data_IF_523339085781
#
_entry.id   IF_523339085781
#
_cell.length_a   1.000
_cell.length_b   1.000
_cell.length_c   1.000
_cell.angle_alpha   90.00
_cell.angle_beta   90.00
_cell.angle_gamma   90.00
#
_symmetry.space_group_name_H-M   'P 1'
#
loop_
_entity.id
_entity.type
_entity.pdbx_description
1 polymer ?
#
# COMPACT_ATOMS: atom_id res chain seq x y z
N UNK A 1 38.93 1.59 10.58
CA UNK A 1 37.65 -0.01 11.34
C UNK A 1 36.71 0.39 10.77
N UNK A 2 36.33 2.14 10.93
CA UNK A 2 34.25 2.03 10.64
C UNK A 2 34.03 2.94 8.90
N UNK A 3 35.53 3.19 8.49
CA UNK A 3 35.17 3.30 7.80
C UNK A 3 34.74 2.48 6.38
N UNK A 4 35.59 1.09 6.59
CA UNK A 4 35.74 -0.19 6.19
C UNK A 4 34.14 -0.89 6.44
N UNK A 5 33.69 -0.60 7.34
CA UNK A 5 32.35 -1.66 7.58
C UNK A 5 31.31 -0.58 7.16
N UNK A 6 31.26 0.52 6.99
CA UNK A 6 30.39 1.27 5.56
C UNK A 6 30.58 1.38 4.49
N UNK A 7 31.61 0.86 4.25
CA UNK A 7 32.18 0.92 2.77
C UNK A 7 31.16 -0.67 2.44
N UNK A 8 31.66 -1.81 2.80
CA UNK A 8 31.32 -2.95 2.68
C UNK A 8 29.83 -2.99 2.75
N UNK A 9 29.42 -2.37 3.78
CA UNK A 9 27.85 -2.26 3.57
C UNK A 9 26.69 -1.66 2.46
N UNK A 10 27.93 -0.32 2.03
CA UNK A 10 27.62 -0.01 0.69
C UNK A 10 27.53 -0.75 -0.79
N UNK A 11 28.78 -1.39 -0.65
CA UNK A 11 29.05 -2.43 -1.71
C UNK A 11 28.14 -3.81 -1.80
N UNK A 12 27.60 -4.52 -0.65
CA UNK A 12 26.73 -5.42 -0.67
C UNK A 12 25.69 -4.96 -1.01
N UNK A 13 24.88 -3.55 -0.85
CA UNK A 13 23.50 -2.82 -1.73
C UNK A 13 23.65 -3.35 -3.37
N UNK A 14 24.65 -3.19 -3.44
CA UNK A 14 24.46 -3.54 -5.44
C UNK A 14 24.54 -5.20 -5.64
N UNK A 15 24.73 -6.12 -4.78
CA UNK A 15 24.20 -7.87 -4.99
C UNK A 15 23.10 -8.19 -4.34
N UNK A 16 22.36 -7.16 -3.14
CA UNK A 16 21.44 -7.83 -2.17
C UNK A 16 20.18 -7.00 -2.92
N UNK A 17 18.88 -7.55 -3.16
CA UNK A 17 17.71 -7.40 -3.26
C UNK A 17 17.13 -6.72 -2.26
N UNK A 18 16.12 -5.72 -2.22
CA UNK A 18 15.37 -5.15 -1.00
C UNK A 18 14.22 -5.72 -0.64
N UNK A 19 14.07 -6.88 -0.04
CA UNK A 19 13.47 -7.63 0.34
C UNK A 19 12.38 -7.00 1.57
N UNK A 20 12.91 -6.10 2.06
CA UNK A 20 12.52 -5.29 3.56
C UNK A 20 11.04 -4.57 2.70
N UNK A 21 11.57 -4.03 1.89
CA UNK A 21 10.27 -2.64 1.32
C UNK A 21 9.15 -3.99 0.65
N UNK A 22 10.08 -4.97 0.05
CA UNK A 22 8.90 -5.96 -0.87
C UNK A 22 8.16 -6.38 0.06
N UNK A 23 8.32 -6.75 1.07
CA UNK A 23 7.83 -7.30 2.57
C UNK A 23 6.32 -6.31 2.51
N UNK A 24 6.48 -5.26 3.34
CA UNK A 24 5.67 -4.17 3.56
C UNK A 24 5.04 -4.01 2.47
N UNK A 25 5.24 -4.12 0.84
CA UNK A 25 4.22 -4.10 -0.23
C UNK A 25 3.23 -5.56 0.01
N UNK A 26 3.63 -6.12 0.28
CA UNK A 26 3.04 -7.35 0.13
C UNK A 26 1.94 -7.77 1.77
N UNK A 27 2.37 -6.97 2.69
CA UNK A 27 1.91 -6.84 3.70
C UNK A 27 0.54 -5.79 3.47
N UNK A 28 0.79 -4.78 2.91
CA UNK A 28 0.06 -3.72 2.00
C UNK A 28 -1.37 -4.38 1.51
N UNK A 29 -0.94 -5.42 0.40
CA UNK A 29 -1.64 -6.10 -0.07
C UNK A 29 -2.54 -7.20 0.82
N UNK A 30 -2.03 -8.00 1.95
CA UNK A 30 -3.08 -8.53 2.47
C UNK A 30 -4.09 -8.00 3.47
N UNK A 31 -3.67 -6.47 3.88
CA UNK A 31 -4.73 -5.46 4.75
C UNK A 31 -5.74 -4.94 3.65
N UNK A 32 -5.40 -4.75 2.10
CA UNK A 32 -6.52 -4.09 1.65
C UNK A 32 -7.26 -5.63 1.02
N UNK A 33 -6.79 -6.94 0.83
CA UNK A 33 -7.65 -7.96 0.97
C UNK A 33 -8.62 -8.18 2.43
N UNK A 34 -8.07 -8.19 3.33
CA UNK A 34 -9.12 -7.92 4.79
C UNK A 34 -9.78 -7.02 4.36
N UNK A 35 -9.87 -5.60 4.23
CA UNK A 35 -10.47 -4.86 4.01
C UNK A 35 -11.68 -5.25 3.00
N UNK A 36 -11.23 -5.84 2.12
CA UNK A 36 -12.17 -6.18 0.48
C UNK A 36 -13.27 -7.32 1.10
N UNK A 37 -12.55 -8.38 1.86
CA UNK A 37 -13.57 -9.18 2.68
C UNK A 37 -14.53 -8.64 3.23
N UNK A 38 -13.96 -7.83 4.68
CA UNK A 38 -14.89 -7.64 4.98
C UNK A 38 -16.64 -6.57 4.95
N UNK A 39 -15.85 -5.61 3.62
CA UNK A 39 -17.14 -4.72 2.80
C UNK A 39 -18.18 -5.95 1.86
N UNK A 40 -17.22 -6.99 1.00
CA UNK A 40 -18.17 -7.62 0.70
C UNK A 40 -18.86 -9.22 1.24
N UNK A 41 -18.75 -9.32 2.46
CA UNK A 41 -19.28 -10.26 3.08
C UNK A 41 -20.17 -9.94 3.90
N UNK A 42 -20.87 -8.67 4.05
CA UNK A 42 -21.43 -8.10 4.93
C UNK A 42 -23.00 -7.36 3.99
N UNK A 43 -23.59 -6.59 4.67
CA UNK A 43 -24.67 -6.28 4.32
C UNK A 43 -24.27 -4.84 3.59
N UNK A 44 -23.33 -4.38 3.99
CA UNK A 44 -23.07 -2.90 2.92
C UNK A 44 -22.44 -3.17 1.41
N UNK A 45 -22.16 -4.78 1.21
CA UNK A 45 -22.12 -4.79 -0.21
C UNK A 45 -23.07 -5.39 -1.01
N UNK A 46 -24.63 -5.58 -0.30
CA UNK A 46 -25.75 -5.75 -0.85
C UNK A 46 -26.59 -3.92 -1.11
N UNK A 47 -26.51 -3.18 0.05
CA UNK A 47 -26.34 -1.70 -0.02
C UNK A 47 -25.97 -0.94 -1.14
N UNK A 48 -24.89 -1.38 -1.48
CA UNK A 48 -24.02 -0.55 -2.51
C UNK A 48 -24.49 -1.30 -4.25
N UNK A 49 -25.24 -2.37 -4.35
CA UNK A 49 -25.33 -3.48 -5.32
C UNK A 49 -25.99 -2.44 -6.88
N UNK A 50 -25.03 -1.29 -7.13
CA UNK A 50 -24.98 -0.38 -8.40
C UNK A 50 -23.63 -0.38 -8.59
N UNK A 51 -23.18 0.19 -9.85
CA UNK A 51 -22.34 0.59 -10.68
C UNK A 51 -20.67 0.84 -10.05
N UNK A 52 -21.37 1.03 -8.53
CA UNK A 52 -19.71 1.80 -7.55
C UNK A 52 -19.28 0.41 -6.88
N UNK A 53 -20.17 -0.79 -6.95
CA UNK A 53 -19.29 -2.24 -6.37
C UNK A 53 -18.55 -2.18 -7.74
N UNK A 54 -19.13 -2.34 -8.79
CA UNK A 54 -18.10 -2.67 -10.02
C UNK A 54 -16.97 -1.70 -9.97
N UNK A 55 -16.81 -0.25 -10.08
CA UNK A 55 -15.95 0.52 -9.88
C UNK A 55 -14.79 0.20 -8.67
N UNK A 56 -15.82 -0.48 -7.61
CA UNK A 56 -15.04 -0.36 -6.39
C UNK A 56 -14.02 -1.82 -6.47
N UNK A 57 -15.00 -3.10 -7.34
CA UNK A 57 -13.88 -4.28 -7.69
C UNK A 57 -13.18 -4.06 -8.55
N UNK A 58 -13.17 -3.24 -9.83
CA UNK A 58 -12.46 -2.95 -10.46
C UNK A 58 -10.76 -2.16 -9.99
N UNK A 59 -11.29 -1.17 -9.49
CA UNK A 59 -10.07 -0.52 -8.57
C UNK A 59 -9.42 -1.36 -7.79
N UNK A 60 -9.87 -2.18 -6.82
CA UNK A 60 -9.34 -3.48 -6.12
C UNK A 60 -8.25 -4.22 -7.33
N UNK A 61 -8.73 -4.43 -7.47
CA UNK A 61 -7.72 -5.45 -8.70
C UNK A 61 -6.76 -4.70 -9.18
N UNK A 62 -6.85 -3.29 -9.47
CA UNK A 62 -5.62 -2.50 -9.98
C UNK A 62 -5.17 -2.22 -9.27
N UNK A 63 -5.22 -1.64 -7.91
CA UNK A 63 -4.57 -1.65 -7.05
C UNK A 63 -3.61 -3.07 -6.74
N UNK A 64 -4.66 -4.47 -6.57
CA UNK A 64 -3.66 -5.41 -6.00
C UNK A 64 -2.52 -5.50 -7.13
N UNK A 65 -2.66 -5.57 -8.62
CA UNK A 65 -2.10 -5.62 -9.88
C UNK A 65 -0.62 -4.80 -9.66
N UNK A 66 -1.08 -3.19 -9.22
CA UNK A 66 0.08 -2.52 -9.07
C UNK A 66 1.23 -2.61 -8.27
N UNK A 67 0.22 -2.90 -7.02
CA UNK A 67 1.36 -3.20 -5.53
C UNK A 67 2.15 -4.59 -5.73
N UNK A 68 1.49 -5.13 -6.49
CA UNK A 68 2.77 -6.47 -6.95
C UNK A 68 3.42 -6.35 -7.63
N UNK A 69 2.95 -5.71 -8.87
CA UNK A 69 3.98 -5.32 -9.74
C UNK A 69 5.28 -4.24 -9.10
N UNK A 70 4.59 -3.39 -8.23
CA UNK A 70 5.55 -2.69 -7.54
C UNK A 70 6.78 -3.02 -6.23
N UNK A 71 5.76 -4.36 -5.87
CA UNK A 71 6.85 -4.71 -4.98
C UNK A 71 7.80 -5.92 -5.96
N UNK A 72 7.74 -6.57 -6.90
CA UNK A 72 8.70 -7.23 -7.97
C UNK A 72 9.66 -6.25 -7.93
N UNK A 73 9.28 -4.93 -8.91
CA UNK A 73 10.30 -3.77 -9.24
C UNK A 73 11.18 -3.00 -8.08
N UNK A 74 10.26 -3.19 -6.65
CA UNK A 74 11.01 -2.32 -5.77
C UNK A 74 12.59 -3.47 -4.84
N UNK A 75 12.05 -4.41 -4.68
CA UNK A 75 12.62 -5.29 -5.32
C UNK A 75 13.67 -5.85 -5.88
N UNK A 76 13.86 -5.52 -6.76
CA UNK A 76 15.11 -5.25 -7.89
C UNK A 76 15.55 -3.88 -8.23
N UNK A 77 15.38 -3.13 -7.07
CA UNK A 77 15.75 -1.85 -6.78
C UNK A 77 15.48 -0.81 -8.21
N UNK A 78 15.02 -1.22 -8.92
CA UNK A 78 14.17 0.05 -10.14
C UNK A 78 13.90 1.23 -9.58
N UNK A 79 14.25 2.12 -10.27
CA UNK A 79 13.98 3.61 -9.92
C UNK A 79 12.49 4.17 -10.46
N UNK A 80 12.04 4.87 -9.79
CA UNK A 80 10.92 5.56 -10.30
C UNK A 80 9.77 4.73 -9.80
N UNK A 81 9.90 3.79 -9.46
CA UNK A 81 8.63 3.04 -8.51
C UNK A 81 8.38 3.37 -6.84
N UNK A 82 9.29 3.73 -6.13
CA UNK A 82 8.97 4.84 -5.22
C UNK A 82 7.93 5.78 -4.84
N UNK A 83 7.80 6.71 -5.99
CA UNK A 83 6.97 8.10 -6.86
C UNK A 83 5.76 7.16 -6.66
N UNK A 84 5.44 5.86 -7.30
CA UNK A 84 4.15 4.93 -7.41
C UNK A 84 3.66 4.31 -6.21
N UNK A 85 4.57 3.86 -5.04
CA UNK A 85 4.30 3.83 -3.87
C UNK A 85 3.35 4.93 -2.99
N UNK A 86 4.09 5.99 -3.20
CA UNK A 86 3.54 7.20 -2.76
C UNK A 86 1.91 7.44 -2.77
N UNK A 87 2.14 7.06 -4.54
CA UNK A 87 0.69 7.13 -5.09
C UNK A 87 -0.50 6.56 -4.33
N UNK A 88 -0.20 5.19 -4.68
CA UNK A 88 -0.59 3.95 -4.02
C UNK A 88 -0.75 4.22 -2.52
N UNK A 89 -0.40 4.87 -1.29
CA UNK A 89 -0.71 4.91 -0.19
C UNK A 89 -1.62 6.02 -0.16
N UNK A 90 -1.47 7.25 -0.73
CA UNK A 90 -3.07 8.30 -0.41
C UNK A 90 -3.70 8.10 -1.36
N UNK A 91 -3.91 6.97 -1.84
CA UNK A 91 -5.15 6.48 -2.77
C UNK A 91 -5.68 5.50 -1.47
N UNK A 92 -4.92 4.93 -0.57
CA UNK A 92 -5.71 4.12 0.28
C UNK A 92 -6.35 4.84 1.69
N UNK A 93 -5.56 5.93 1.57
CA UNK A 93 -6.24 7.27 2.64
C UNK A 93 -7.64 7.50 1.97
N UNK A 94 -7.54 7.95 0.82
CA UNK A 94 -8.48 8.50 -0.11
C UNK A 94 -9.66 7.51 0.18
N UNK A 95 -9.43 6.17 0.09
CA UNK A 95 -10.44 5.42 -0.08
C UNK A 95 -11.24 5.00 1.09
N UNK A 96 -11.03 5.97 2.54
CA UNK A 96 -11.35 5.36 4.17
C UNK A 96 -12.94 6.74 3.66
N UNK A 97 -12.91 7.81 3.02
CA UNK A 97 -13.58 8.67 3.07
C UNK A 97 -14.67 8.21 1.97
N UNK A 98 -14.86 7.64 1.00
CA UNK A 98 -15.16 7.25 -0.41
C UNK A 98 -16.56 6.21 0.09
N UNK A 99 -15.85 5.21 0.70
CA UNK A 99 -16.85 3.76 0.25
C UNK A 99 -17.23 3.83 2.19
N UNK A 100 -16.11 3.30 3.21
CA UNK A 100 -16.56 3.18 4.56
C UNK A 100 -16.54 4.49 5.31
N UNK A 101 -17.15 5.55 4.99
CA UNK A 101 -17.16 6.63 5.19
C UNK A 101 -18.50 6.72 4.98
N UNK A 102 -18.84 6.75 3.85
CA UNK A 102 -20.52 6.70 3.31
C UNK A 102 -21.36 6.11 3.97
N UNK A 103 -20.61 4.65 4.52
CA UNK A 103 -21.73 3.37 4.44
C UNK A 103 -21.92 3.54 5.71
N UNK A 104 -21.34 4.12 6.41
CA UNK A 104 -21.44 4.54 8.32
C UNK A 104 -21.95 5.87 8.49
N UNK A 105 -22.56 6.47 7.45
CA UNK A 105 -23.40 7.83 7.41
C UNK A 105 -24.70 6.91 6.85
N UNK A 106 -24.62 5.68 6.17
CA UNK A 106 -26.27 5.54 5.40
C UNK A 106 -27.15 4.75 6.61
N UNK A 107 -28.14 5.14 6.44
CA UNK A 107 -29.20 4.29 7.11
C UNK A 107 -29.89 4.11 6.20
N UNK A 108 -30.75 2.63 6.73
CA UNK A 108 -31.38 1.39 5.80
C UNK A 108 -32.25 0.79 6.41
N UNK A 109 -33.71 1.35 6.26
CA UNK A 109 -35.35 0.97 6.78
C UNK A 109 -35.36 -0.68 6.83
N UNK A 110 -34.76 -1.47 7.95
CA UNK A 110 -35.41 -2.83 7.97
C UNK A 110 -36.53 -3.13 8.71
N UNK A 111 -37.41 -3.36 8.23
CA UNK A 111 -38.61 -3.85 9.08
C UNK A 111 -39.44 -2.60 9.59
N UNK A 112 -39.39 -1.68 9.30
CA UNK A 112 -39.65 -0.38 9.81
C UNK A 112 -38.74 0.65 10.42
N UNK A 113 -37.65 0.11 10.98
CA UNK A 113 -36.61 0.47 11.68
C UNK A 113 -35.41 0.58 11.29
N UNK A 114 -35.09 2.12 11.67
CA UNK A 114 -33.74 2.96 10.73
C UNK A 114 -32.76 2.15 11.27
N UNK A 115 -31.69 1.29 10.78
CA UNK A 115 -30.49 0.61 10.78
C UNK A 115 -29.31 1.07 10.38
N UNK A 116 -28.52 1.42 10.68
CA UNK A 116 -26.82 1.67 10.73
C UNK A 116 -26.36 0.73 8.93
N UNK A 117 -26.09 1.07 8.21
CA UNK A 117 -25.73 -0.20 6.90
C UNK A 117 -24.30 -0.79 7.21
N UNK A 118 -23.36 0.23 8.10
CA UNK A 118 -21.95 -0.45 8.71
C UNK A 118 -22.12 0.20 9.99
N UNK A 119 -21.74 -0.76 10.98
CA UNK A 119 -22.00 -0.79 12.42
C UNK A 119 -20.21 -0.23 12.68
N UNK A 120 -20.26 0.27 13.75
CA UNK A 120 -18.66 0.97 14.73
C UNK A 120 -17.75 0.28 14.59
N UNK A 121 -17.68 -0.86 14.76
CA UNK A 121 -16.89 -1.81 14.56
C UNK A 121 -15.99 -2.36 13.43
N UNK A 122 -16.98 -2.58 12.25
CA UNK A 122 -17.13 -2.55 10.84
C UNK A 122 -16.14 -1.56 10.05
N UNK A 123 -16.93 -0.28 10.79
CA UNK A 123 -16.27 1.06 10.17
C UNK A 123 -14.50 0.84 10.55
N UNK A 124 -14.35 1.22 11.64
CA UNK A 124 -13.11 1.03 12.01
C UNK A 124 -12.05 -0.20 12.02
N UNK A 125 -12.42 -1.35 12.14
CA UNK A 125 -11.63 -2.27 11.08
C UNK A 125 -11.24 -2.11 9.96
N UNK A 126 -12.13 -1.35 9.48
CA UNK A 126 -11.84 -1.19 7.83
C UNK A 126 -10.60 0.03 7.19
N UNK A 127 -11.67 0.91 8.48
CA UNK A 127 -10.03 2.19 8.44
C UNK A 127 -8.76 1.37 8.97
N UNK A 128 -8.78 0.69 10.29
CA UNK A 128 -7.08 0.32 10.47
C UNK A 128 -6.81 -0.39 9.21
N UNK A 129 -7.62 -1.19 8.40
CA UNK A 129 -6.74 -1.96 7.42
C UNK A 129 -6.30 -0.84 6.33
N UNK A 130 -6.91 0.13 5.66
CA UNK A 130 -6.80 0.74 4.74
C UNK A 130 -5.84 1.73 5.49
N UNK A 131 -5.34 1.93 6.60
CA UNK A 131 -4.60 3.09 7.31
C UNK A 131 -3.49 1.97 7.53
N UNK A 132 -3.00 1.00 7.39
CA UNK A 132 -1.86 -0.02 7.99
C UNK A 132 -1.52 -0.13 6.28
N UNK A 133 -2.57 -0.36 5.32
CA UNK A 133 -1.79 -0.69 4.07
C UNK A 133 -1.62 0.33 3.51
N UNK A 134 -1.79 2.17 3.56
CA UNK A 134 -0.94 3.05 3.76
C UNK A 134 0.26 3.39 4.28
N UNK A 135 0.16 3.01 5.59
CA UNK A 135 1.46 3.06 6.28
C UNK A 135 2.85 2.16 5.78
N UNK A 136 2.15 1.07 5.16
CA UNK A 136 3.15 0.14 4.67
C UNK A 136 3.12 0.63 3.33
N UNK A 137 2.43 1.12 2.43
CA UNK A 137 3.42 1.45 1.06
C UNK A 137 4.41 2.72 0.80
N UNK A 138 3.74 3.49 1.98
CA UNK A 138 4.58 4.75 2.37
C UNK A 138 6.03 4.46 2.69
N UNK A 139 6.19 3.60 3.74
CA UNK A 139 7.49 3.55 4.87
C UNK A 139 7.88 2.75 3.45
N UNK A 140 7.36 1.67 2.71
CA UNK A 140 8.61 0.86 1.46
C UNK A 140 8.81 1.94 0.60
N UNK A 141 8.51 3.20 0.63
CA UNK A 141 8.01 4.07 -0.70
C UNK A 141 9.97 4.54 -0.35
N UNK A 142 9.73 5.60 1.51
CA UNK A 142 10.80 6.17 1.81
C UNK A 142 11.79 5.25 1.83
N UNK A 143 11.34 4.14 2.45
CA UNK A 143 13.03 2.95 2.59
C UNK A 143 13.54 2.84 1.37
N UNK A 144 12.73 2.48 0.12
CA UNK A 144 13.17 2.34 -1.05
C UNK A 144 14.07 3.64 -2.14
N UNK A 145 13.30 5.10 -1.74
CA UNK A 145 13.76 5.83 -2.42
C UNK A 145 15.67 5.93 -1.55
N UNK A 146 15.56 6.14 -0.13
CA UNK A 146 16.39 5.73 0.58
C UNK A 146 17.92 5.10 0.02
N UNK A 147 17.20 4.01 -0.09
CA UNK A 147 18.49 2.88 -0.37
C UNK A 147 18.70 3.07 -2.23
N UNK A 148 17.68 3.51 -2.90
CA UNK A 148 18.42 3.79 -4.23
C UNK A 148 19.55 4.88 -4.18
N UNK A 149 18.94 5.92 -3.64
CA UNK A 149 19.84 7.06 -3.64
C UNK A 149 21.39 6.74 -3.04
N UNK A 150 21.23 6.03 -1.91
CA UNK A 150 22.78 5.81 -1.35
C UNK A 150 23.30 4.78 -2.28
N UNK A 151 22.53 3.93 -2.54
CA UNK A 151 23.18 3.12 -3.89
C UNK A 151 24.00 3.89 -5.01
N UNK A 152 23.14 4.65 -5.56
CA UNK A 152 23.68 5.94 -7.11
C UNK A 152 24.61 6.84 -6.48
N UNK A 153 24.67 6.97 -5.43
CA UNK A 153 25.90 7.83 -4.93
C UNK A 153 26.99 7.06 -4.68
N UNK A 154 26.76 5.58 -4.40
CA UNK A 154 27.99 4.94 -4.13
C UNK A 154 28.59 4.64 -5.43
N UNK A 155 27.68 4.57 -6.60
CA UNK A 155 28.20 4.20 -8.16
C UNK A 155 28.73 5.21 -8.92
N UNK A 156 28.57 6.56 -8.28
CA UNK A 156 29.06 7.83 -9.01
C UNK A 156 30.46 7.51 -8.09
N UNK A 157 30.63 7.66 -6.77
CA UNK A 157 31.90 7.47 -6.09
C UNK A 157 33.06 6.45 -6.74
N UNK A 158 32.44 5.09 -7.40
CA UNK A 158 33.14 4.67 -7.66
C UNK A 158 33.62 4.66 -9.43
N UNK A 159 32.85 5.34 -10.14
CA UNK A 159 33.14 5.90 -11.52
C UNK A 159 34.04 6.71 -11.61
N UNK A 160 34.11 8.06 -10.61
CA UNK A 160 35.02 8.98 -10.44
C UNK A 160 36.66 8.36 -9.93
N UNK A 161 36.45 7.43 -9.62
CA UNK A 161 37.70 6.52 -9.12
C UNK A 161 38.50 5.71 -10.07
N UNK A 162 37.98 5.31 -10.68
CA UNK A 162 38.02 4.74 -12.12
C UNK A 162 38.37 5.27 -13.15
N UNK A 163 38.28 6.78 -13.56
CA UNK A 163 38.45 7.56 -14.38
C UNK A 163 40.00 8.20 -13.82
#
# INVERSE_FOLDING_TARGET
MTQDVQTIKKDRLRYTKDSFSSTLLILSIVFDCLFFVSIYQSDVGTFYYNWLIGVSIVYNLIFLLAAFLASESVKNRRTGYSGILVVLGVIQIARIFILPAQAHAATVLVNGVETVVMGDKQYLYCVACLLISAVCCIVAAVVSAKNNKTLADYMKTLENKAA
#
